data_IF_391662733309
#
_entry.id   IF_391662733309
#
_cell.length_a   1.000
_cell.length_b   1.000
_cell.length_c   1.000
_cell.angle_alpha   90.00
_cell.angle_beta   90.00
_cell.angle_gamma   90.00
#
_symmetry.space_group_name_H-M   'P 1'
#
loop_
_entity.id
_entity.type
_entity.pdbx_description
1 polymer ?
#
# COMPACT_ATOMS: atom_id res chain seq x y z
N UNK A 1 2.81 -0.58 -19.35
CA UNK A 1 2.69 0.32 -18.01
C UNK A 1 3.02 -0.51 -16.90
N UNK A 2 2.76 -1.18 -16.51
CA UNK A 2 2.97 -2.38 -14.81
C UNK A 2 4.68 -2.60 -14.69
N UNK A 3 4.83 -3.23 -15.77
CA UNK A 3 6.37 -3.85 -15.64
C UNK A 3 7.42 -2.41 -15.59
N UNK A 4 7.34 -1.31 -16.47
CA UNK A 4 7.90 0.07 -16.01
C UNK A 4 7.74 0.40 -14.02
N UNK A 5 6.32 0.50 -13.35
CA UNK A 5 6.24 1.30 -12.30
C UNK A 5 6.74 -0.34 -11.44
N UNK A 6 6.70 -1.54 -11.56
CA UNK A 6 7.24 -2.48 -10.90
C UNK A 6 9.01 -2.51 -11.32
N UNK A 7 9.31 -2.34 -12.04
CA UNK A 7 10.87 -1.94 -11.92
C UNK A 7 11.21 -0.83 -10.97
N UNK A 8 10.57 0.42 -11.56
CA UNK A 8 11.03 1.29 -10.41
C UNK A 8 10.59 1.51 -9.32
N UNK A 9 9.24 0.51 -8.79
CA UNK A 9 9.83 -0.01 -7.26
C UNK A 9 10.83 -0.94 -6.96
N UNK A 10 10.98 -2.05 -7.73
CA UNK A 10 12.26 -2.46 -7.63
C UNK A 10 13.33 -2.27 -7.08
N UNK A 11 13.79 -1.19 -8.39
CA UNK A 11 15.31 -0.42 -8.06
C UNK A 11 15.02 0.18 -6.54
N UNK A 12 14.03 1.09 -6.36
CA UNK A 12 14.13 1.74 -5.11
C UNK A 12 13.97 0.81 -3.42
N UNK A 13 13.20 -0.45 -3.67
CA UNK A 13 12.85 -1.25 -2.29
C UNK A 13 13.54 -2.50 -2.46
N UNK A 14 14.20 -2.90 -1.01
CA UNK A 14 14.64 -4.12 -1.10
C UNK A 14 14.28 -5.20 -0.76
N UNK A 15 14.25 -6.17 -0.69
CA UNK A 15 13.67 -7.26 -0.64
C UNK A 15 12.99 -7.54 1.15
N UNK A 16 14.30 -6.78 1.91
CA UNK A 16 14.10 -7.24 3.02
C UNK A 16 13.13 -5.55 3.75
N UNK A 17 12.90 -4.40 2.83
CA UNK A 17 12.37 -3.57 3.32
C UNK A 17 10.77 -3.70 3.23
N UNK A 18 10.17 -2.75 4.08
CA UNK A 18 8.61 -2.43 4.00
C UNK A 18 8.48 -1.29 3.08
N UNK A 19 7.17 -1.62 2.20
CA UNK A 19 6.66 -0.54 1.25
C UNK A 19 5.21 -0.59 1.54
N UNK A 20 5.04 1.24 1.75
CA UNK A 20 3.09 1.61 2.18
C UNK A 20 2.54 1.95 0.94
N UNK A 21 1.42 1.13 0.24
CA UNK A 21 0.65 1.49 -0.70
C UNK A 21 -0.07 2.50 -0.30
N UNK A 22 -0.43 3.58 -1.17
CA UNK A 22 -1.21 4.51 -0.44
C UNK A 22 -2.80 4.12 -1.61
N UNK A 23 -3.22 3.12 -1.11
CA UNK A 23 -4.93 2.59 -1.88
C UNK A 23 -4.64 2.49 -3.42
N UNK A 24 -5.74 2.45 -3.89
CA UNK A 24 -6.43 1.80 -5.18
C UNK A 24 -5.31 0.63 -6.11
N UNK A 25 -4.80 0.02 -5.80
CA UNK A 25 -4.13 -0.64 -6.16
C UNK A 25 -3.84 -1.55 -7.31
N UNK A 26 -5.34 -1.88 -7.42
CA UNK A 26 -5.60 -2.81 -8.72
C UNK A 26 -6.91 -2.50 -8.51
N UNK A 27 -7.64 -1.92 -10.46
CA UNK A 27 -8.88 -1.94 -10.64
C UNK A 27 -9.64 -3.60 -11.20
N UNK A 28 -8.35 -4.58 -10.90
CA UNK A 28 -8.60 -5.66 -11.93
C UNK A 28 -8.84 -6.80 -10.43
N UNK A 29 -9.32 -7.74 -10.92
CA UNK A 29 -9.77 -8.93 -10.09
C UNK A 29 -8.47 -9.14 -9.21
N UNK A 30 -8.52 -9.69 -8.16
CA UNK A 30 -7.71 -9.88 -7.11
C UNK A 30 -6.81 -11.34 -7.72
N UNK A 31 -6.96 -11.84 -8.93
CA UNK A 31 -5.73 -12.60 -8.72
C UNK A 31 -4.85 -11.84 -9.73
N UNK A 32 -5.09 -10.72 -10.49
CA UNK A 32 -4.21 -10.27 -11.00
C UNK A 32 -3.62 -9.59 -10.20
N UNK A 33 -4.44 -9.15 -8.74
CA UNK A 33 -3.90 -7.56 -8.12
C UNK A 33 -2.51 -8.80 -7.57
N UNK A 34 -2.51 -9.89 -7.38
CA UNK A 34 -2.29 -10.66 -6.72
C UNK A 34 -0.81 -11.02 -7.52
N UNK A 35 -0.56 -11.18 -8.53
CA UNK A 35 0.27 -11.87 -9.27
C UNK A 35 0.98 -10.40 -9.96
N UNK A 36 0.53 -9.12 -9.59
CA UNK A 36 0.90 -8.07 -10.15
C UNK A 36 2.12 -7.63 -8.62
N UNK A 37 1.20 -8.02 -7.30
CA UNK A 37 2.00 -7.87 -5.95
C UNK A 37 3.11 -8.69 -5.87
N UNK A 38 3.12 -10.23 -6.49
CA UNK A 38 3.80 -11.36 -6.23
C UNK A 38 5.70 -10.75 -6.92
N UNK A 39 5.33 -10.06 -7.66
CA UNK A 39 6.48 -9.32 -8.32
C UNK A 39 7.24 -8.33 -7.90
N UNK A 40 6.48 -7.40 -6.65
CA UNK A 40 7.00 -6.30 -6.33
C UNK A 40 7.68 -6.86 -5.30
N UNK A 41 9.23 -6.31 -4.98
CA UNK A 41 10.08 -6.44 -3.65
C UNK A 41 10.02 -6.21 -2.41
N UNK A 42 9.96 -6.78 -1.22
CA UNK A 42 10.24 -6.08 -0.14
C UNK A 42 8.19 -6.57 0.25
N UNK A 43 8.28 -6.04 1.80
CA UNK A 43 6.97 -6.36 2.59
C UNK A 43 6.24 -5.62 2.06
N UNK A 44 4.95 -5.37 1.99
CA UNK A 44 3.96 -4.75 1.34
C UNK A 44 2.66 -4.61 2.04
N UNK A 45 2.15 -3.05 3.07
CA UNK A 45 1.16 -2.86 3.72
C UNK A 45 0.70 -2.08 2.85
N UNK A 46 -1.13 -2.59 2.51
CA UNK A 46 -1.80 -1.52 1.71
C UNK A 46 -2.54 -0.50 2.62
N UNK A 47 -2.84 0.63 2.62
CA UNK A 47 -3.70 1.44 3.02
C UNK A 47 -5.06 1.67 2.20
N UNK A 48 -6.05 1.50 2.23
CA UNK A 48 -6.77 1.24 1.11
C UNK A 48 -7.54 2.88 1.14
N UNK A 49 -7.90 2.27 -0.16
CA UNK A 49 -8.35 3.81 -1.08
C UNK A 49 -10.06 2.78 -1.43
N UNK A 50 -11.02 3.37 -2.29
CA UNK A 50 -11.99 3.35 -1.93
C UNK A 50 -12.46 2.08 -2.95
N UNK A 51 -11.63 1.69 -3.84
CA UNK A 51 -11.19 0.66 -4.88
C UNK A 51 -11.02 -0.67 -3.87
N UNK A 52 -10.08 -0.33 -2.95
CA UNK A 52 -9.86 -1.37 -2.28
C UNK A 52 -10.91 -2.24 -1.22
N UNK A 53 -11.72 -2.80 -1.83
CA UNK A 53 -12.52 -3.42 -1.39
C UNK A 53 -12.86 -4.56 -0.12
N UNK A 54 -13.90 -4.54 1.13
CA UNK A 54 -13.38 -5.27 1.93
C UNK A 54 -13.60 -6.60 1.66
N UNK A 55 -14.14 -7.12 0.67
CA UNK A 55 -14.43 -8.65 0.76
C UNK A 55 -13.39 -9.35 0.08
N UNK A 56 -12.22 -8.54 -0.38
CA UNK A 56 -10.80 -8.99 -1.12
C UNK A 56 -9.86 -9.94 0.53
N UNK A 57 -9.67 -11.21 0.02
CA UNK A 57 -8.80 -12.16 1.09
C UNK A 57 -6.95 -11.15 0.89
N UNK A 58 -7.36 -10.05 1.29
CA UNK A 58 -5.77 -9.24 1.30
C UNK A 58 -4.55 -10.41 1.85
N UNK A 59 -4.50 -11.35 2.78
CA UNK A 59 -3.68 -11.95 2.83
C UNK A 59 -2.96 -13.16 1.73
N UNK A 60 -4.35 -13.56 1.09
CA UNK A 60 -4.52 -14.50 0.28
C UNK A 60 -3.52 -13.57 -1.19
N UNK A 61 -3.98 -12.31 -1.27
CA UNK A 61 -3.33 -11.42 -2.40
C UNK A 61 -1.88 -11.56 -2.55
N UNK A 62 -1.02 -11.35 -0.69
CA UNK A 62 -0.14 -11.27 -0.42
C UNK A 62 0.28 -9.78 0.11
N UNK A 63 -0.78 -9.27 0.88
CA UNK A 63 -0.65 -8.41 1.51
C UNK A 63 -0.31 -8.41 3.27
N UNK A 64 0.98 -7.78 3.82
CA UNK A 64 1.55 -8.00 4.69
C UNK A 64 0.38 -7.53 6.13
N UNK A 65 -0.36 -6.26 5.79
CA UNK A 65 -0.93 -5.71 6.84
C UNK A 65 -1.89 -4.98 5.79
N UNK A 66 -2.84 -4.05 6.24
CA UNK A 66 -3.71 -3.56 5.33
C UNK A 66 -4.26 -2.87 6.81
N UNK A 67 -4.56 -1.09 6.34
CA UNK A 67 -5.02 -0.95 7.56
C UNK A 67 -5.93 0.66 6.60
N UNK A 68 -7.02 1.26 7.44
CA UNK A 68 -7.72 2.21 6.41
C UNK A 68 -7.38 3.95 6.36
N UNK A 69 -6.16 3.80 7.78
CA UNK A 69 -5.17 5.39 8.11
C UNK A 69 -4.21 4.29 8.70
N UNK A 70 -2.84 4.93 8.67
CA UNK A 70 -1.80 4.45 9.32
C UNK A 70 -0.91 5.54 9.36
N UNK A 71 -0.57 5.88 11.07
CA UNK A 71 0.94 6.81 11.91
C UNK A 71 1.69 6.30 12.18
N UNK A 72 2.86 6.51 10.96
CA UNK A 72 4.17 6.21 11.26
C UNK A 72 5.20 7.24 11.73
N UNK A 73 6.36 7.01 12.64
CA UNK A 73 7.44 7.89 12.74
C UNK A 73 8.49 7.45 11.35
N UNK A 74 9.29 8.49 11.05
CA UNK A 74 10.56 8.48 10.08
C UNK A 74 11.16 9.31 10.55
N UNK A 75 12.11 8.72 11.28
CA UNK A 75 13.47 10.09 11.29
C UNK A 75 12.74 11.22 12.68
N UNK A 76 12.17 10.62 13.38
CA UNK A 76 11.03 11.13 14.63
C UNK A 76 10.52 12.23 13.80
N UNK A 77 10.01 12.22 12.45
CA UNK A 77 8.95 12.92 12.28
C UNK A 77 7.66 12.04 11.90
N UNK A 78 6.28 12.57 12.23
CA UNK A 78 5.36 11.50 12.42
C UNK A 78 4.83 11.63 10.67
N UNK A 79 4.47 10.65 9.89
CA UNK A 79 3.83 10.75 9.16
C UNK A 79 2.39 9.91 9.03
N UNK A 80 1.18 10.41 8.45
CA UNK A 80 0.01 10.08 8.78
C UNK A 80 -0.10 9.57 7.35
N UNK A 81 -0.19 8.71 7.04
CA UNK A 81 -1.00 8.11 5.79
C UNK A 81 -2.14 7.63 5.76
N UNK A 82 -2.67 8.33 4.76
CA UNK A 82 -4.23 7.87 4.29
C UNK A 82 -4.27 8.05 2.88
N UNK A 83 -5.23 7.01 1.83
CA UNK A 83 -5.49 7.61 0.75
C UNK A 83 -6.02 9.31 0.29
N UNK A 84 -7.18 9.86 1.12
CA UNK A 84 -7.43 10.95 0.92
C UNK A 84 -6.58 11.90 1.08
N UNK A 85 -6.12 13.08 0.76
CA UNK A 85 -5.89 14.24 1.19
C UNK A 85 -6.95 14.83 2.27
N UNK A 86 -6.66 15.32 3.49
CA UNK A 86 -7.12 15.29 4.65
C UNK A 86 -6.88 17.00 4.72
N UNK A 87 -8.33 17.37 5.12
CA UNK A 87 -8.20 18.52 5.92
C UNK A 87 -7.37 19.33 7.07
N UNK A 88 -7.39 18.43 7.40
CA UNK A 88 -6.80 18.64 9.08
C UNK A 88 -6.06 17.34 9.61
N UNK A 89 -4.83 17.72 10.28
CA UNK A 89 -4.41 16.37 11.10
C UNK A 89 -5.73 15.76 12.17
N UNK A 90 -4.84 13.95 12.33
CA UNK A 90 -6.31 13.72 13.03
C UNK A 90 -6.04 14.10 14.62
N UNK A 91 -7.30 14.21 14.52
CA UNK A 91 -7.50 14.52 16.29
C UNK A 91 -7.67 15.99 16.45
N UNK A 92 -7.58 16.59 15.29
CA UNK A 92 -7.65 18.30 15.65
C UNK A 92 -9.64 18.24 16.17
N UNK A 93 -9.82 19.40 16.54
CA UNK A 93 -10.89 19.00 16.76
C UNK A 93 -11.39 20.80 16.38
#
# INVERSE_FOLDING_TARGET
>A
MDNALIRACNDRVKANESDRLLGDFAMESGVKAKNMLSRLQGRKILIRGNHDLADDDWAEQGWSEVHDALLIEVNQVPLYLHQYPLRDWPGKW
#
